data_IF_867871098879
#
_entry.id   IF_867871098879
#
_cell.length_a   1.000
_cell.length_b   1.000
_cell.length_c   1.000
_cell.angle_alpha   90.00
_cell.angle_beta   90.00
_cell.angle_gamma   90.00
#
_symmetry.space_group_name_H-M   'P 1'
#
loop_
_entity.id
_entity.type
_entity.pdbx_description
1 polymer ?
#
# COMPACT_ATOMS: atom_id res chain seq x y z
N UNK A 1 24.50 20.69 0.78
CA UNK A 1 24.43 19.94 -0.39
C UNK A 1 23.83 18.40 0.91
N UNK A 2 24.29 17.99 1.78
CA UNK A 2 23.60 17.19 2.57
C UNK A 2 22.44 17.08 2.93
N UNK A 3 21.74 18.08 2.94
CA UNK A 3 20.51 18.53 3.36
C UNK A 3 19.44 17.92 2.03
N UNK A 4 20.21 18.20 0.65
CA UNK A 4 19.75 18.07 -0.58
C UNK A 4 19.33 16.23 -0.82
N UNK A 5 20.77 16.28 -0.07
CA UNK A 5 20.81 14.22 -0.39
C UNK A 5 19.90 13.99 0.41
N UNK A 6 19.69 14.22 1.57
CA UNK A 6 18.83 13.38 2.51
C UNK A 6 17.10 13.75 2.43
N UNK A 7 17.10 14.65 1.92
CA UNK A 7 15.64 14.92 1.32
C UNK A 7 15.41 13.85 -0.23
N UNK A 8 16.85 13.74 -1.17
CA UNK A 8 16.39 12.87 -2.23
C UNK A 8 15.96 11.55 -1.68
N UNK A 9 16.75 10.74 -0.84
CA UNK A 9 17.26 9.67 -0.13
C UNK A 9 15.42 9.41 0.55
N UNK A 10 15.20 10.10 1.66
CA UNK A 10 13.95 10.01 1.87
C UNK A 10 12.56 10.39 1.08
N UNK A 11 12.82 10.80 -0.17
CA UNK A 11 11.98 11.25 -1.22
C UNK A 11 11.66 9.59 -1.61
N UNK A 12 12.71 8.43 -2.16
CA UNK A 12 13.37 7.46 -2.57
C UNK A 12 12.71 6.69 -1.83
N UNK A 13 12.71 6.49 -0.49
CA UNK A 13 12.51 5.72 0.60
C UNK A 13 11.26 4.99 0.37
N UNK A 14 9.90 6.37 0.36
CA UNK A 14 8.56 6.16 0.68
C UNK A 14 7.77 5.07 -0.10
N UNK A 15 8.26 5.36 -1.36
CA UNK A 15 8.10 4.80 -2.48
C UNK A 15 8.54 3.19 -2.33
N UNK A 16 9.65 3.16 -1.96
CA UNK A 16 10.09 1.26 -2.06
C UNK A 16 9.93 0.70 -0.81
N UNK A 17 9.55 1.65 0.34
CA UNK A 17 8.80 0.91 1.60
C UNK A 17 7.13 0.54 1.16
N UNK A 18 6.90 1.40 0.86
CA UNK A 18 4.94 1.51 0.50
C UNK A 18 4.77 0.53 -0.61
N UNK A 19 5.31 0.93 -2.20
CA UNK A 19 4.92 0.21 -3.14
C UNK A 19 5.09 -1.65 -2.88
N UNK A 20 6.32 -2.21 -2.42
CA UNK A 20 5.99 -3.74 -2.05
C UNK A 20 4.71 -4.17 -1.40
N UNK A 21 4.79 -3.28 -0.25
CA UNK A 21 3.53 -3.89 0.90
C UNK A 21 2.20 -3.52 0.12
N UNK A 22 1.87 -2.11 -0.41
CA UNK A 22 0.45 -2.00 -1.26
C UNK A 22 0.29 -3.32 -2.30
N UNK A 23 1.70 -3.39 -2.72
CA UNK A 23 1.62 -4.71 -4.03
C UNK A 23 0.49 -4.32 -5.25
N UNK A 24 0.26 -3.22 -5.58
CA UNK A 24 0.09 -2.77 -7.01
C UNK A 24 -0.31 -4.05 -7.89
N UNK A 25 0.71 -4.72 -8.42
CA UNK A 25 0.80 -5.63 -9.31
C UNK A 25 0.22 -6.82 -9.03
N UNK A 26 0.06 -7.75 -7.62
CA UNK A 26 -0.83 -8.70 -7.21
C UNK A 26 -2.15 -8.31 -7.13
N UNK A 27 -2.76 -7.17 -6.74
CA UNK A 27 -4.04 -6.48 -6.80
C UNK A 27 -4.68 -6.32 -8.19
N UNK A 28 -4.11 -6.16 -9.57
CA UNK A 28 -4.39 -6.13 -10.58
C UNK A 28 -5.01 -6.84 -11.20
N UNK A 29 -5.02 -8.20 -11.05
CA UNK A 29 -6.42 -9.13 -11.76
C UNK A 29 -7.76 -8.32 -10.84
N UNK A 30 -7.81 -8.40 -9.46
CA UNK A 30 -8.80 -8.16 -9.13
C UNK A 30 -9.41 -6.58 -9.46
N UNK A 31 -8.26 -5.49 -9.81
CA UNK A 31 -8.51 -4.63 -10.25
C UNK A 31 -9.32 -4.28 -11.29
N UNK A 32 -8.75 -5.32 -12.26
CA UNK A 32 -9.37 -5.43 -13.77
C UNK A 32 -10.83 -6.52 -13.48
N UNK A 33 -10.93 -7.19 -12.49
CA UNK A 33 -11.99 -7.91 -12.73
C UNK A 33 -13.03 -6.82 -12.08
N UNK A 34 -12.51 -5.97 -11.29
CA UNK A 34 -13.46 -5.16 -10.35
C UNK A 34 -14.25 -3.36 -11.39
N UNK A 35 -12.88 -3.22 -12.54
CA UNK A 35 -13.15 -2.01 -13.35
C UNK A 35 -13.93 -2.95 -14.45
N UNK A 36 -14.36 -4.11 -15.12
CA UNK A 36 -15.17 -4.55 -15.93
C UNK A 36 -14.43 -4.56 -17.17
N UNK A 37 -15.20 -4.78 -18.35
CA UNK A 37 -14.91 -4.28 -19.60
C UNK A 37 -14.44 -3.03 -19.81
N UNK A 38 -14.80 -1.50 -19.43
CA UNK A 38 -14.88 -0.48 -19.88
C UNK A 38 -13.83 0.21 -19.64
N UNK A 39 -12.74 0.79 -20.50
CA UNK A 39 -11.65 1.34 -20.45
C UNK A 39 -11.65 2.68 -19.84
N UNK A 40 -12.89 3.36 -19.70
CA UNK A 40 -13.15 4.56 -19.05
C UNK A 40 -13.62 4.72 -17.63
N UNK A 41 -14.84 3.72 -17.11
CA UNK A 41 -14.63 3.03 -15.98
C UNK A 41 -13.31 2.57 -15.11
N UNK A 42 -12.69 1.85 -15.80
CA UNK A 42 -11.45 1.28 -14.80
C UNK A 42 -10.35 2.79 -14.83
N UNK A 43 -10.37 3.71 -15.85
CA UNK A 43 -9.45 5.07 -15.82
C UNK A 43 -10.11 5.58 -14.38
N UNK A 44 -11.16 6.11 -14.11
CA UNK A 44 -12.20 6.48 -13.14
C UNK A 44 -11.87 5.87 -11.57
N UNK A 45 -11.98 4.37 -11.69
CA UNK A 45 -11.78 3.72 -10.65
C UNK A 45 -10.46 3.85 -9.92
N UNK A 46 -9.08 3.66 -10.98
CA UNK A 46 -8.07 3.59 -11.06
C UNK A 46 -7.71 5.48 -10.19
N UNK A 47 -7.70 6.31 -11.03
CA UNK A 47 -7.76 7.79 -10.26
C UNK A 47 -8.46 7.50 -8.65
N UNK A 48 -9.62 6.72 -8.43
CA UNK A 48 -10.28 7.31 -7.17
C UNK A 48 -9.24 6.61 -5.72
N UNK A 49 -9.15 5.14 -6.55
CA UNK A 49 -8.56 4.48 -5.75
C UNK A 49 -7.16 5.02 -5.30
N UNK A 50 -6.05 6.22 -6.47
CA UNK A 50 -4.95 6.86 -5.89
C UNK A 50 -5.29 8.07 -5.28
N UNK A 51 -6.13 8.19 -5.27
CA UNK A 51 -6.63 9.72 -4.26
C UNK A 51 -7.17 8.96 -3.06
N UNK A 52 -7.70 8.21 -3.03
CA UNK A 52 -8.04 7.57 -1.31
C UNK A 52 -6.71 6.82 -0.85
N UNK A 53 -6.31 6.18 -1.52
CA UNK A 53 -4.86 5.50 -1.10
C UNK A 53 -4.16 7.17 -0.74
N UNK A 54 -3.87 7.88 -1.43
CA UNK A 54 -2.79 8.93 -0.85
C UNK A 54 -3.88 9.35 0.17
N UNK A 55 -4.77 10.06 0.22
CA UNK A 55 -5.29 10.79 2.01
C UNK A 55 -5.02 9.83 2.69
N UNK A 56 -5.20 8.45 2.94
CA UNK A 56 -4.67 7.26 3.80
C UNK A 56 -3.29 7.40 4.28
N UNK A 57 -2.65 7.20 3.20
CA UNK A 57 -1.13 7.64 3.34
C UNK A 57 -0.77 8.55 3.79
N UNK A 58 -1.12 9.59 3.54
CA UNK A 58 -0.64 11.42 4.16
C UNK A 58 -0.99 11.43 5.33
N UNK A 59 -2.57 10.83 5.86
CA UNK A 59 -3.03 10.91 7.21
C UNK A 59 -2.32 10.31 8.22
N UNK A 60 -1.82 9.17 7.68
CA UNK A 60 -1.47 8.17 8.53
C UNK A 60 0.09 8.37 8.59
N UNK A 61 0.42 9.22 7.65
CA UNK A 61 2.38 9.53 8.42
C UNK A 61 2.20 10.22 8.79
N UNK A 62 1.44 11.70 8.81
CA UNK A 62 1.27 13.01 9.50
C UNK A 62 0.34 12.97 10.90
N UNK A 63 -0.41 12.30 10.87
CA UNK A 63 -1.36 11.89 12.28
C UNK A 63 -1.12 10.60 13.02
N UNK A 64 -0.61 9.78 12.54
CA UNK A 64 -0.79 8.39 13.12
C UNK A 64 0.19 8.45 14.13
N UNK A 65 1.12 8.71 14.38
CA UNK A 65 1.99 8.98 15.74
C UNK A 65 0.84 9.81 16.57
N UNK A 66 0.63 10.49 16.49
CA UNK A 66 -0.14 11.43 17.60
C UNK A 66 -1.28 10.47 18.17
N UNK A 67 -1.96 9.87 16.91
CA UNK A 67 -3.38 8.53 17.04
C UNK A 67 -2.86 7.62 18.25
N UNK A 68 -1.11 7.17 17.57
CA UNK A 68 -0.88 6.11 18.78
C UNK A 68 -0.54 6.42 19.88
N UNK A 69 0.18 7.70 20.06
CA UNK A 69 0.22 8.04 21.43
C UNK A 69 -0.90 8.54 22.22
N UNK A 70 -2.24 9.00 21.74
CA UNK A 70 -3.58 8.59 22.16
C UNK A 70 -3.84 7.43 23.17
N UNK A 71 -3.73 6.65 21.99
CA UNK A 71 -4.37 4.99 23.10
C UNK A 71 -2.90 4.54 23.77
N UNK A 72 -1.70 5.20 23.82
CA UNK A 72 -0.45 4.68 24.91
C UNK A 72 0.26 3.53 24.24
N UNK A 73 -0.18 3.41 22.56
CA UNK A 73 0.73 2.51 21.59
C UNK A 73 2.27 2.94 21.31
N UNK A 74 3.13 1.94 21.18
CA UNK A 74 4.71 2.60 21.20
C UNK A 74 4.59 1.81 19.74
N UNK A 75 5.35 2.85 18.92
CA UNK A 75 5.79 2.79 17.70
C UNK A 75 6.42 1.12 17.29
N UNK A 76 6.90 0.58 18.40
CA UNK A 76 7.82 -0.72 18.00
C UNK A 76 6.47 -1.73 17.92
N UNK A 77 5.38 -1.61 18.69
CA UNK A 77 4.27 -2.65 18.85
C UNK A 77 3.56 -2.75 17.07
N UNK A 78 3.35 -1.23 16.61
CA UNK A 78 2.54 -0.95 15.57
C UNK A 78 3.52 -1.43 13.98
N UNK A 79 4.84 -1.67 14.45
CA UNK A 79 5.69 -1.78 13.72
C UNK A 79 5.50 -4.04 13.42
N UNK A 80 5.88 -4.18 14.99
CA UNK A 80 5.65 -5.59 14.62
C UNK A 80 3.72 -6.26 14.47
N UNK A 81 3.33 -5.54 14.29
CA UNK A 81 1.46 -5.81 14.12
C UNK A 81 1.10 -5.73 12.95
N UNK A 82 1.71 -4.45 12.24
CA UNK A 82 2.03 -4.41 10.67
C UNK A 82 2.88 -4.88 10.00
N UNK A 83 4.08 -5.53 10.02
CA UNK A 83 4.97 -6.53 9.74
C UNK A 83 4.29 -7.98 10.09
N UNK A 84 3.61 -8.14 10.48
CA UNK A 84 2.80 -9.62 11.10
C UNK A 84 1.57 -9.65 9.75
N UNK A 85 0.97 -8.34 9.60
CA UNK A 85 -0.49 -8.68 8.59
C UNK A 85 0.79 -8.61 7.48
N UNK A 86 1.52 -7.65 7.00
CA UNK A 86 2.55 -7.71 5.88
C UNK A 86 2.60 -9.37 5.16
N UNK A 87 3.49 -9.98 6.31
CA UNK A 87 3.71 -11.72 6.45
C UNK A 87 2.63 -12.29 5.77
N UNK A 88 1.34 -12.09 6.82
CA UNK A 88 -0.12 -13.27 6.82
C UNK A 88 -0.25 -12.80 5.01
N UNK A 89 0.12 -11.36 4.94
CA UNK A 89 -0.59 -11.27 3.61
C UNK A 89 0.16 -11.91 2.45
N UNK A 90 1.62 -11.75 2.30
CA UNK A 90 2.89 -12.58 1.10
C UNK A 90 2.48 -14.09 1.65
N UNK A 91 1.75 -14.45 2.60
CA UNK A 91 1.44 -15.77 2.96
C UNK A 91 0.58 -16.25 2.39
N UNK A 92 -0.80 -16.05 2.62
CA UNK A 92 -2.07 -15.98 1.79
C UNK A 92 -1.29 -16.00 0.24
N UNK A 93 -1.02 -15.09 -0.16
CA UNK A 93 -0.57 -14.90 -1.67
C UNK A 93 0.86 -15.95 -1.69
N UNK A 94 0.97 -17.15 -1.66
CA UNK A 94 2.01 -18.52 -1.25
C UNK A 94 0.98 -19.45 -1.56
N UNK A 95 -0.18 -19.25 -0.61
CA UNK A 95 -0.64 -20.18 -0.65
C UNK A 95 -2.03 -20.51 -1.41
N UNK A 96 -2.90 -19.11 -2.16
CA UNK A 96 -3.97 -19.02 -2.51
C UNK A 96 -3.96 -19.45 -3.96
N UNK A 97 -4.81 -20.38 -4.74
CA UNK A 97 -4.68 -20.66 -6.22
C UNK A 97 -5.25 -19.41 -6.19
N UNK A 98 -4.68 -18.49 -7.43
CA UNK A 98 -5.46 -17.14 -8.75
C UNK A 98 -6.80 -17.19 -8.52
N UNK A 99 -7.94 -18.58 -8.60
CA UNK A 99 -9.07 -18.56 -8.75
C UNK A 99 -10.18 -18.09 -7.65
N UNK A 100 -9.52 -18.43 -6.47
CA UNK A 100 -10.34 -18.31 -5.37
C UNK A 100 -10.36 -16.58 -5.10
N UNK A 101 -9.80 -15.61 -5.27
CA UNK A 101 -10.03 -14.21 -4.57
C UNK A 101 -10.57 -13.58 -6.38
N UNK A 102 -10.19 -14.21 -7.22
CA UNK A 102 -11.10 -13.73 -8.40
C UNK A 102 -12.46 -14.02 -8.49
N UNK A 103 -12.84 -15.52 -8.00
CA UNK A 103 -14.33 -16.07 -7.66
C UNK A 103 -15.67 -14.97 -6.86
N UNK A 104 -14.66 -14.50 -5.33
CA UNK A 104 -15.11 -13.94 -4.61
C UNK A 104 -15.13 -12.59 -5.08
N UNK A 105 -14.52 -11.51 -5.82
CA UNK A 105 -14.78 -10.44 -6.27
C UNK A 105 -15.61 -10.18 -7.32
N UNK A 106 -16.15 -11.85 -8.55
CA UNK A 106 -16.51 -11.63 -9.40
C UNK A 106 -18.11 -12.07 -9.19
N UNK A 107 -18.51 -12.22 -7.85
CA UNK A 107 -19.92 -12.33 -7.49
C UNK A 107 -20.95 -11.75 -7.80
N UNK A 108 -20.55 -10.09 -8.33
CA UNK A 108 -21.46 -8.90 -8.11
C UNK A 108 -21.38 -8.27 -9.81
N UNK A 109 -22.34 -9.36 -10.16
CA UNK A 109 -22.98 -8.77 -12.21
C UNK A 109 -22.70 -7.51 -12.29
N UNK A 110 -22.50 -7.25 -13.79
CA UNK A 110 -22.21 -5.97 -14.53
C UNK A 110 -23.44 -5.42 -15.07
N UNK A 111 -23.59 -4.62 -14.29
CA UNK A 111 -24.64 -3.13 -14.93
C UNK A 111 -23.65 -2.29 -14.97
N UNK A 112 -24.16 -1.07 -15.79
CA UNK A 112 -23.45 0.20 -16.12
C UNK A 112 -23.45 1.03 -14.72
N UNK A 113 -22.22 1.09 -14.09
CA UNK A 113 -21.68 1.70 -12.92
C UNK A 113 -22.23 3.17 -12.73
N UNK A 114 -23.22 2.88 -11.87
CA UNK A 114 -23.60 4.65 -11.53
C UNK A 114 -22.03 5.38 -10.98
N UNK A 115 -22.34 6.62 -11.05
CA UNK A 115 -20.83 7.70 -10.21
C UNK A 115 -20.60 7.10 -8.67
N UNK A 116 -21.92 6.76 -8.06
CA UNK A 116 -22.01 6.43 -6.63
C UNK A 116 -21.38 4.97 -6.53
N UNK A 117 -21.42 3.73 -7.35
CA UNK A 117 -20.82 2.91 -7.22
C UNK A 117 -19.38 2.97 -8.08
N UNK A 118 -18.92 3.44 -8.50
CA UNK A 118 -17.57 3.55 -8.91
C UNK A 118 -16.79 4.04 -7.99
N UNK A 119 -17.17 4.98 -6.70
CA UNK A 119 -17.17 5.73 -5.23
C UNK A 119 -17.27 4.33 -4.57
N UNK A 120 -18.11 4.00 -4.56
CA UNK A 120 -17.91 2.93 -3.13
C UNK A 120 -17.45 1.50 -3.51
N UNK A 121 -17.02 1.25 -4.89
CA UNK A 121 -16.14 -0.11 -5.42
C UNK A 121 -14.63 0.70 -5.43
N UNK A 122 -14.26 1.59 -5.62
CA UNK A 122 -13.07 2.24 -5.36
C UNK A 122 -12.37 2.27 -3.52
N UNK A 123 -13.77 2.67 -2.86
CA UNK A 123 -13.53 3.39 -1.46
C UNK A 123 -12.95 1.31 -1.07
N UNK A 124 -14.27 0.76 -0.97
CA UNK A 124 -14.17 -0.66 -0.61
C UNK A 124 -14.61 -1.74 -1.57
N UNK A 125 -13.94 -2.70 -1.85
CA UNK A 125 -12.46 -2.98 -1.08
C UNK A 125 -10.88 -2.39 -1.95
N UNK A 126 -11.27 -1.44 -2.83
CA UNK A 126 -9.85 -1.42 -3.78
C UNK A 126 -9.06 -0.76 -3.06
N UNK A 127 -9.59 0.73 -2.57
CA UNK A 127 -8.96 1.11 -1.46
C UNK A 127 -8.13 0.94 -0.09
N UNK A 128 -9.38 0.37 -0.08
CA UNK A 128 -9.65 -0.44 1.91
C UNK A 128 -10.11 -1.66 1.61
N UNK A 129 -9.50 -2.43 2.22
CA UNK A 129 -8.46 -2.52 2.37
C UNK A 129 -7.09 -3.48 1.47
N UNK A 130 -7.83 -3.30 0.22
CA UNK A 130 -6.78 -3.85 -0.70
C UNK A 130 -5.53 -3.15 -1.06
N UNK A 131 -5.69 -1.88 -0.98
CA UNK A 131 -4.58 -1.05 -1.55
C UNK A 131 -3.75 -0.19 -0.37
N UNK A 132 -4.42 0.49 0.25
CA UNK A 132 -4.16 0.85 1.68
C UNK A 132 -4.74 -0.13 2.81
N UNK A 133 -4.69 -1.41 3.30
CA UNK A 133 -4.43 -2.01 4.01
C UNK A 133 -3.86 -2.00 4.88
N UNK A 134 -4.25 -2.74 6.40
CA UNK A 134 -3.21 -2.33 7.64
C UNK A 134 -1.96 -2.37 7.75
N UNK A 135 -1.06 -3.30 6.67
CA UNK A 135 0.29 -3.20 6.82
C UNK A 135 0.62 -1.87 5.89
N UNK A 136 0.50 -1.73 5.07
CA UNK A 136 0.33 -0.18 4.82
C UNK A 136 0.69 0.56 5.40
N UNK A 137 -0.79 0.90 6.16
CA UNK A 137 -1.05 1.99 7.41
C UNK A 137 0.18 1.87 8.53
N UNK A 138 0.27 0.27 9.04
CA UNK A 138 1.50 0.49 9.55
C UNK A 138 3.01 1.40 9.31
N UNK A 139 3.40 0.40 7.93
CA UNK A 139 4.70 0.92 7.32
C UNK A 139 4.51 3.32 7.05
N UNK A 140 2.84 3.31 6.43
CA UNK A 140 3.23 4.85 6.70
C UNK A 140 3.02 5.14 8.30
N UNK A 141 2.62 5.04 9.13
CA UNK A 141 2.69 5.53 10.65
C UNK A 141 4.23 5.14 10.25
N UNK A 142 4.81 4.35 10.39
CA UNK A 142 6.39 4.06 10.73
C UNK A 142 7.26 5.24 10.37
N UNK A 143 6.92 5.13 8.95
CA UNK A 143 8.00 6.40 7.71
C UNK A 143 7.60 7.29 8.99
N UNK A 144 6.30 8.24 9.02
CA UNK A 144 5.95 8.99 9.51
C UNK A 144 6.74 9.09 11.12
N UNK A 145 6.72 8.50 11.60
CA UNK A 145 7.79 8.64 13.21
C UNK A 145 8.86 8.92 12.81
N UNK A 146 9.47 8.48 11.50
CA UNK A 146 10.70 9.19 11.31
C UNK A 146 11.18 10.37 11.07
N UNK A 147 9.96 11.70 10.94
CA UNK A 147 9.93 13.02 10.92
C UNK A 147 10.49 13.35 12.15
N UNK A 148 11.27 14.58 11.42
CA UNK A 148 12.13 15.72 12.66
C UNK A 148 10.58 16.49 13.72
N UNK A 149 10.78 16.10 14.77
CA UNK A 149 9.87 17.18 15.76
C UNK A 149 9.91 18.49 16.04
N UNK A 150 11.28 19.12 15.37
CA UNK A 150 11.39 20.22 15.09
C UNK A 150 10.93 21.36 14.10
N UNK A 151 9.74 22.49 14.08
CA UNK A 151 8.96 22.82 13.70
C UNK A 151 9.01 22.74 12.48
N UNK A 152 10.52 23.67 11.79
CA UNK A 152 11.40 24.06 10.72
C UNK A 152 11.39 22.71 10.02
N UNK A 153 11.78 22.17 10.20
CA UNK A 153 12.31 20.18 9.53
C UNK A 153 11.15 19.62 9.76
N UNK A 154 10.04 19.42 10.56
CA UNK A 154 8.97 18.98 10.15
C UNK A 154 8.02 19.49 9.26
N UNK A 155 7.94 20.26 9.09
CA UNK A 155 8.07 20.97 7.61
C UNK A 155 8.38 20.32 6.62
N UNK A 156 9.47 20.39 6.20
CA UNK A 156 10.62 19.67 5.34
C UNK A 156 10.27 18.67 5.55
N UNK A 157 10.17 17.66 6.71
CA UNK A 157 9.85 16.07 6.44
C UNK A 157 7.87 15.95 5.95
N UNK A 158 6.92 16.81 6.54
CA UNK A 158 5.85 16.92 5.67
C UNK A 158 5.97 17.15 4.24
N UNK A 159 6.44 17.56 3.71
CA UNK A 159 6.52 17.78 2.00
C UNK A 159 7.02 16.83 1.07
N UNK A 160 8.39 15.83 2.42
CA UNK A 160 8.91 15.14 1.95
C UNK A 160 8.11 13.67 1.65
N UNK A 161 6.80 13.68 2.76
CA UNK A 161 6.13 12.68 2.97
C UNK A 161 5.13 12.91 2.01
N UNK A 162 4.65 13.91 1.80
CA UNK A 162 3.50 14.55 1.05
C UNK A 162 4.02 13.69 -0.29
N UNK A 163 5.39 14.17 -1.42
CA UNK A 163 5.91 14.44 -1.88
C UNK A 163 6.14 12.70 -2.64
N UNK A 164 6.21 11.66 -1.22
CA UNK A 164 6.65 10.20 -1.63
C UNK A 164 5.32 9.52 -1.66
N UNK A 165 4.30 10.17 -0.70
CA UNK A 165 3.00 9.33 -0.67
C UNK A 165 2.41 9.59 -1.90
N UNK A 166 2.69 11.00 -2.67
CA UNK A 166 2.33 11.15 -4.30
C UNK A 166 3.13 10.06 -5.36
N UNK A 167 4.25 10.09 -5.37
CA UNK A 167 5.22 9.34 -6.17
C UNK A 167 4.50 7.93 -5.99
N UNK A 168 4.03 7.16 -4.62
CA UNK A 168 3.88 6.34 -4.54
C UNK A 168 2.57 5.85 -5.47
N UNK A 169 1.21 6.72 -4.72
CA UNK A 169 0.05 7.14 -5.69
C UNK A 169 -0.21 7.31 -7.20
N UNK A 170 1.01 7.84 -8.01
CA UNK A 170 1.18 7.86 -9.22
C UNK A 170 1.32 6.65 -9.72
N UNK A 171 2.98 5.60 -9.18
CA UNK A 171 3.18 4.58 -9.44
C UNK A 171 2.32 3.28 -9.64
N UNK A 172 0.85 3.20 -8.38
CA UNK A 172 -0.47 2.53 -8.10
C UNK A 172 -1.45 3.29 -9.13
N UNK A 173 -1.69 4.12 -9.66
CA UNK A 173 -2.40 4.50 -10.83
C UNK A 173 -1.68 4.46 -12.00
N UNK A 174 -0.59 4.49 -12.45
CA UNK A 174 -0.19 4.13 -13.64
C UNK A 174 -0.02 2.41 -13.81
N UNK A 175 -0.23 1.67 -12.78
CA UNK A 175 -0.29 0.20 -12.97
C UNK A 175 -1.70 -0.18 -12.72
N UNK A 176 -2.52 0.68 -12.24
CA UNK A 176 -4.04 -0.01 -12.17
C UNK A 176 -4.42 0.64 -14.00
N UNK A 177 -4.37 1.67 -14.28
CA UNK A 177 -4.44 2.27 -15.94
C UNK A 177 -4.15 1.23 -16.77
N UNK A 178 -3.20 0.50 -16.55
CA UNK A 178 -2.27 -0.46 -17.55
C UNK A 178 -2.47 -2.31 -17.13
N UNK A 179 -3.20 -2.14 -16.41
CA UNK A 179 -3.40 -3.48 -15.30
C UNK A 179 -4.15 -4.57 -16.52
N UNK A 180 -4.91 -4.23 -17.65
CA UNK A 180 -5.29 -4.90 -18.15
C UNK A 180 -4.55 -5.42 -19.68
N UNK A 181 -3.45 -4.38 -19.85
CA UNK A 181 -2.56 -4.63 -20.88
C UNK A 181 -1.35 -5.51 -20.42
N UNK A 182 -0.64 -5.10 -18.83
CA UNK A 182 -0.16 -5.75 -17.98
C UNK A 182 -0.22 -7.37 -17.80
N UNK A 183 -1.21 -7.71 -17.51
CA UNK A 183 -1.93 -8.88 -17.59
C UNK A 183 -1.78 -9.62 -19.07
N UNK A 184 -2.24 -8.75 -19.78
CA UNK A 184 -2.50 -9.52 -21.24
C UNK A 184 -0.53 -9.78 -21.59
N UNK A 185 0.44 -8.63 -20.97
CA UNK A 185 1.61 -9.03 -21.53
C UNK A 185 2.30 -10.26 -20.96
N UNK A 186 1.69 -10.45 -19.56
CA UNK A 186 2.36 -11.66 -18.64
C UNK A 186 1.79 -12.66 -19.33
N UNK A 187 0.81 -13.09 -19.32
CA UNK A 187 0.25 -14.21 -20.24
C UNK A 187 -0.53 -15.07 -18.17
N UNK A 188 -1.01 -15.98 -18.56
CA UNK A 188 -1.56 -16.92 -17.41
C UNK A 188 -0.51 -17.38 -16.83
N UNK A 189 0.47 -17.75 -17.07
CA UNK A 189 1.95 -18.18 -16.86
C UNK A 189 2.41 -17.55 -16.16
N UNK A 190 3.09 -16.23 -16.66
CA UNK A 190 3.79 -15.30 -16.41
C UNK A 190 2.95 -14.30 -15.12
N UNK A 191 1.70 -14.30 -15.04
CA UNK A 191 1.09 -13.69 -14.07
C UNK A 191 0.86 -14.40 -12.97
N UNK A 192 1.10 -15.74 -12.57
CA UNK A 192 1.11 -17.06 -11.42
C UNK A 192 2.81 -16.34 -11.13
N UNK A 193 3.73 -16.58 -12.45
CA UNK A 193 5.00 -16.69 -11.73
C UNK A 193 5.60 -15.33 -10.95
N UNK A 194 4.81 -14.19 -11.50
CA UNK A 194 5.00 -12.56 -11.07
C UNK A 194 4.03 -12.97 -9.08
N UNK A 195 3.44 -13.04 -9.44
CA UNK A 195 2.69 -13.43 -8.14
C UNK A 195 3.36 -13.95 -7.01
N UNK A 196 3.31 -15.09 -7.44
CA UNK A 196 4.73 -15.98 -6.29
C UNK A 196 5.63 -15.32 -6.27
N UNK A 197 6.57 -14.64 -7.01
CA UNK A 197 7.86 -13.38 -6.84
C UNK A 197 7.25 -12.85 -5.76
N UNK A 198 6.47 -12.07 -5.74
CA UNK A 198 6.16 -10.21 -5.44
C UNK A 198 5.33 -10.83 -3.52
N UNK A 199 4.06 -11.85 -4.04
CA UNK A 199 4.22 -12.87 -2.36
C UNK A 199 5.58 -13.11 -1.86
N UNK A 200 6.50 -13.81 -2.32
CA UNK A 200 7.73 -14.31 -1.62
C UNK A 200 8.19 -12.98 -0.65
N UNK A 201 8.73 -11.69 -1.67
CA UNK A 201 8.99 -10.28 -1.28
C UNK A 201 8.28 -9.79 -0.03
N UNK A 202 6.62 -9.43 -0.34
CA UNK A 202 6.34 -9.48 0.79
C UNK A 202 6.39 -9.78 1.79
N UNK A 203 6.24 -11.37 1.80
CA UNK A 203 6.41 -11.84 3.18
C UNK A 203 7.79 -11.76 3.44
N UNK A 204 8.49 -11.74 3.22
CA UNK A 204 10.26 -11.23 3.61
C UNK A 204 10.16 -9.83 4.31
N UNK A 205 9.72 -8.86 3.92
CA UNK A 205 9.71 -7.84 4.52
C UNK A 205 8.62 -7.61 5.52
N UNK A 206 7.66 -8.09 5.47
CA UNK A 206 6.65 -8.61 6.99
C UNK A 206 7.28 -8.60 8.03
N UNK A 207 8.14 -9.72 7.56
CA UNK A 207 9.50 -10.68 8.45
C UNK A 207 10.59 -9.36 8.93
N UNK A 208 11.07 -9.01 7.88
CA UNK A 208 12.02 -7.84 8.47
C UNK A 208 11.19 -6.63 9.04
N UNK A 209 10.28 -5.96 8.97
CA UNK A 209 9.48 -4.64 9.66
C UNK A 209 9.37 -5.65 11.21
N UNK A 210 9.00 -7.15 11.67
CA UNK A 210 8.24 -7.39 12.94
C UNK A 210 9.60 -7.38 13.24
N UNK A 211 10.88 -8.04 12.75
CA UNK A 211 12.55 -8.06 13.83
C UNK A 211 12.88 -7.20 13.96
N UNK A 212 12.55 -5.71 13.13
CA UNK A 212 12.91 -4.68 13.60
C UNK A 212 12.30 -4.27 15.02
N UNK A 213 10.90 -4.15 14.43
CA UNK A 213 10.29 -3.63 15.97
C UNK A 213 10.41 -4.40 16.71
N UNK A 214 10.66 -6.16 16.86
CA UNK A 214 11.33 -6.22 18.33
C UNK A 214 12.24 -6.19 19.03
N UNK A 215 13.57 -5.77 18.11
CA UNK A 215 14.47 -5.54 17.93
C UNK A 215 14.69 -3.60 18.99
N UNK A 216 13.91 -2.93 18.47
CA UNK A 216 13.29 -1.74 19.07
C UNK A 216 12.55 -1.59 20.24
N UNK A 217 12.29 -2.65 20.12
CA UNK A 217 10.77 -2.87 21.44
C UNK A 217 12.13 -3.54 23.19
N UNK A 218 13.03 -4.56 22.45
CA UNK A 218 13.42 -5.19 23.33
C UNK A 218 14.75 -3.85 23.57
N UNK A 219 15.00 -3.33 22.87
CA UNK A 219 16.39 -2.26 23.35
C UNK A 219 15.50 -1.15 24.39
N UNK A 220 14.28 -0.80 24.29
CA UNK A 220 13.58 0.03 25.22
C UNK A 220 13.30 -0.36 26.48
N UNK A 221 13.20 -1.77 25.96
CA UNK A 221 12.80 -2.68 27.63
C UNK A 221 13.83 -2.75 28.81
N UNK A 222 15.56 -2.08 28.38
CA UNK A 222 16.54 -2.45 29.62
C UNK A 222 17.02 -0.45 29.41
#
# INVERSE_FOLDING_TARGET
MQAVIDFFQAFVIVPLTLLPIINPLGTAPIFTATAGGNPLVGQRLARQVAINGWIVLVVSMLVGTYVLELFGISLPIVRIGGGLLVAATGWRMLNTNAEDDVTAAVARESLPLSDEEIVRRSFFPLSFPLTTGPGAIAAAIALGAKLPKTPALYLLGAVVALLGATATMVVVYLIYRNASALLRRLGPVGSLVMMRLVAFILFCIGIEILWTGWVELNAVAR
#
